data_IF_361233710600
#
_entry.id   IF_361233710600
#
_cell.length_a   1.000
_cell.length_b   1.000
_cell.length_c   1.000
_cell.angle_alpha   90.00
_cell.angle_beta   90.00
_cell.angle_gamma   90.00
#
_symmetry.space_group_name_H-M   'P 1'
#
loop_
_entity.id
_entity.type
_entity.pdbx_description
1 polymer ?
#
# COMPACT_ATOMS: atom_id res chain seq x y z
N UNK A 1 -16.49 -3.51 13.11
CA UNK A 1 -15.07 -2.88 13.31
C UNK A 1 -14.46 -2.95 12.41
N UNK A 2 -13.63 -2.37 11.97
CA UNK A 2 -12.58 -2.40 10.52
C UNK A 2 -11.28 -2.54 11.16
N UNK A 3 -10.72 -3.59 10.67
CA UNK A 3 -9.33 -3.76 10.89
C UNK A 3 -8.48 -3.68 9.45
N UNK A 4 -7.23 -2.72 9.98
CA UNK A 4 -6.22 -2.26 9.30
C UNK A 4 -5.30 -2.80 9.01
N UNK A 5 -4.12 -3.78 8.28
CA UNK A 5 -3.63 -4.22 7.99
C UNK A 5 -2.25 -3.40 7.34
N UNK A 6 -1.44 -2.99 7.79
CA UNK A 6 -0.46 -2.51 7.19
C UNK A 6 0.79 -3.69 6.48
N UNK A 7 1.28 -3.39 4.94
CA UNK A 7 1.90 -4.13 4.20
C UNK A 7 2.74 -3.60 3.97
N UNK A 8 3.90 -4.09 4.03
CA UNK A 8 4.69 -3.85 2.99
C UNK A 8 5.29 -5.05 1.98
N UNK A 9 5.57 -4.94 0.49
CA UNK A 9 6.04 -5.76 -0.62
C UNK A 9 5.31 -7.21 -0.09
N UNK A 10 4.39 -7.33 -1.02
CA UNK A 10 3.67 -8.94 -0.61
C UNK A 10 3.69 -9.01 -2.18
N UNK A 11 3.01 -10.33 -2.87
CA UNK A 11 2.57 -10.27 -4.32
C UNK A 11 0.95 -10.36 -4.43
N UNK A 12 0.83 -11.26 -5.77
CA UNK A 12 -0.29 -10.52 -5.65
C UNK A 12 -1.80 -11.64 -5.14
N UNK A 13 -0.87 -12.32 -4.73
CA UNK A 13 -2.15 -13.61 -4.96
C UNK A 13 -2.57 -13.33 -2.61
N UNK A 14 -1.24 -13.06 -2.35
CA UNK A 14 -1.19 -12.53 -0.79
C UNK A 14 -2.47 -11.47 -0.65
N UNK A 15 -2.09 -10.30 -1.47
CA UNK A 15 -2.83 -9.32 -1.62
C UNK A 15 -4.32 -9.50 -1.97
N UNK A 16 -5.08 -10.86 -2.58
CA UNK A 16 -6.21 -11.13 -2.79
C UNK A 16 -7.02 -11.43 -1.48
N UNK A 17 -5.54 -12.45 -1.17
CA UNK A 17 -6.28 -13.46 0.05
C UNK A 17 -6.93 -12.53 1.46
N UNK A 18 -5.51 -11.52 1.02
CA UNK A 18 -6.27 -10.23 2.27
C UNK A 18 -7.21 -9.62 2.27
N UNK A 19 -8.12 -9.43 0.80
CA UNK A 19 -8.86 -8.74 0.69
C UNK A 19 -10.38 -9.11 0.94
N UNK A 20 -9.98 -10.99 0.95
CA UNK A 20 -11.51 -12.08 1.77
C UNK A 20 -11.24 -11.54 2.97
N UNK A 21 -10.22 -11.37 3.59
CA UNK A 21 -10.25 -11.24 5.34
C UNK A 21 -10.51 -9.84 5.62
N UNK A 22 -10.46 -8.53 5.09
CA UNK A 22 -10.36 -7.08 5.44
C UNK A 22 -10.91 -6.42 5.05
N UNK A 23 -11.80 -5.45 5.52
CA UNK A 23 -12.42 -4.65 4.76
C UNK A 23 -11.43 -3.22 4.38
N UNK A 24 -10.23 -3.04 5.14
CA UNK A 24 -9.24 -2.05 4.49
C UNK A 24 -7.71 -2.33 4.60
N UNK A 25 -7.04 -1.91 3.88
CA UNK A 25 -5.49 -2.69 3.68
C UNK A 25 -5.02 -1.56 3.61
N UNK A 26 -3.76 -1.40 4.26
CA UNK A 26 -2.82 -0.19 4.13
C UNK A 26 -1.46 -0.64 3.87
N UNK A 27 -0.68 0.03 2.58
CA UNK A 27 0.49 -0.45 2.94
C UNK A 27 1.50 1.11 2.36
N UNK A 28 3.12 0.74 2.69
CA UNK A 28 4.07 1.96 2.41
C UNK A 28 4.62 1.29 1.36
N UNK A 29 5.08 2.36 0.19
CA UNK A 29 5.52 1.68 -1.21
C UNK A 29 6.83 3.22 -1.00
N UNK A 30 7.84 2.59 -1.41
CA UNK A 30 8.91 3.86 -1.78
C UNK A 30 8.50 4.80 -3.14
N UNK A 31 8.55 5.49 -2.91
CA UNK A 31 8.36 6.79 -4.17
C UNK A 31 8.49 6.70 -5.62
N UNK A 32 10.06 6.41 -4.98
CA UNK A 32 10.68 5.93 -6.71
C UNK A 32 10.56 4.49 -6.95
N UNK A 33 10.12 3.63 -6.28
CA UNK A 33 9.54 2.14 -6.42
C UNK A 33 8.52 2.48 -7.37
N UNK A 34 8.37 2.50 -9.35
CA UNK A 34 7.26 3.04 -9.79
C UNK A 34 6.81 1.56 -10.47
N UNK A 35 7.18 0.79 -10.09
CA UNK A 35 6.99 -0.76 -10.28
C UNK A 35 5.69 -0.93 -9.80
N UNK A 36 6.08 -1.29 -7.94
CA UNK A 36 5.57 -1.57 -6.83
C UNK A 36 4.30 -0.16 -6.73
N UNK A 37 4.30 1.14 -7.23
CA UNK A 37 3.56 2.05 -7.11
C UNK A 37 2.20 1.42 -7.99
N UNK A 38 2.64 1.11 -9.83
CA UNK A 38 1.59 0.74 -10.58
C UNK A 38 1.01 -0.55 -9.99
N UNK A 39 1.83 -0.86 -9.58
CA UNK A 39 0.94 -2.90 -9.43
C UNK A 39 -0.04 -2.61 -8.37
N UNK A 40 0.29 -1.78 -7.36
CA UNK A 40 -1.24 -1.73 -6.02
C UNK A 40 -2.04 -0.87 -6.88
N UNK A 41 -2.04 0.03 -7.51
CA UNK A 41 -2.86 0.94 -8.34
C UNK A 41 -3.42 0.32 -8.89
N UNK A 42 -2.89 -0.90 -10.08
CA UNK A 42 -4.09 -1.35 -10.64
C UNK A 42 -4.76 -2.86 -9.90
N UNK A 43 -4.05 -2.61 -8.67
CA UNK A 43 -5.26 -3.91 -7.77
C UNK A 43 -6.14 -3.11 -7.12
N UNK A 44 -6.28 -1.46 -7.43
CA UNK A 44 -7.42 -0.93 -6.36
C UNK A 44 -6.90 -0.10 -5.18
N UNK A 45 -5.54 0.16 -5.08
CA UNK A 45 -5.04 0.99 -3.62
C UNK A 45 -4.91 2.49 -4.30
N UNK A 46 -5.04 3.40 -3.53
CA UNK A 46 -5.22 4.66 -3.76
C UNK A 46 -4.46 5.65 -3.30
N UNK A 47 -3.38 6.35 -3.91
CA UNK A 47 -2.78 7.24 -3.01
C UNK A 47 -3.37 7.66 -1.50
N UNK A 48 -3.03 7.86 -0.61
CA UNK A 48 -3.25 8.50 0.48
C UNK A 48 -2.97 9.87 1.20
N UNK A 49 -0.94 9.79 1.03
CA UNK A 49 -0.42 10.58 1.69
C UNK A 49 0.84 9.74 1.35
N UNK A 50 1.58 10.86 1.12
CA UNK A 50 3.50 11.08 1.11
C UNK A 50 3.43 11.49 2.15
N UNK A 51 4.69 10.71 2.49
CA UNK A 51 5.26 11.33 3.87
C UNK A 51 7.19 10.86 3.59
N UNK A 52 7.79 12.20 3.87
CA UNK A 52 9.04 12.39 3.46
C UNK A 52 9.95 12.07 5.14
N UNK A 53 10.95 11.26 4.52
CA UNK A 53 11.87 10.95 5.76
C UNK A 53 12.96 11.71 5.82
N UNK A 54 12.89 12.97 5.94
CA UNK A 54 14.27 14.04 5.97
C UNK A 54 15.71 13.15 6.14
N UNK A 55 15.94 12.30 7.03
CA UNK A 55 16.79 11.81 7.54
C UNK A 55 18.32 10.82 6.12
N UNK A 56 16.36 10.14 5.64
CA UNK A 56 16.90 9.08 4.41
C UNK A 56 16.81 10.19 3.15
N UNK A 57 16.35 11.26 3.05
CA UNK A 57 16.19 11.80 1.64
C UNK A 57 15.30 11.20 1.04
N UNK A 58 14.38 10.80 1.37
CA UNK A 58 13.35 9.72 0.68
C UNK A 58 11.92 9.85 1.18
N UNK A 59 11.00 9.43 0.25
CA UNK A 59 9.50 9.55 0.42
C UNK A 59 8.88 8.31 0.34
N UNK A 60 7.67 8.37 1.19
CA UNK A 60 7.37 6.95 0.94
C UNK A 60 5.83 6.90 0.73
N UNK A 61 5.08 6.31 -0.02
CA UNK A 61 3.43 6.76 -0.47
C UNK A 61 2.71 5.74 0.31
N UNK A 62 1.56 6.45 1.43
CA UNK A 62 1.13 5.38 1.84
C UNK A 62 -0.27 5.34 0.75
N UNK A 63 -0.50 4.15 0.54
CA UNK A 63 -1.90 3.62 0.01
C UNK A 63 -2.44 2.72 0.43
N UNK A 64 -4.31 2.41 0.36
CA UNK A 64 -5.22 2.36 1.14
C UNK A 64 -5.88 1.68 -0.15
N UNK A 65 -6.36 0.51 0.10
CA UNK A 65 -7.93 -0.26 -0.60
C UNK A 65 -9.06 -0.16 0.41
N UNK A 66 -10.09 0.10 0.08
CA UNK A 66 -11.50 -0.11 0.46
C UNK A 66 -12.26 -1.43 0.15
N UNK A 67 -12.66 -2.06 0.85
CA UNK A 67 -13.70 -3.22 -0.16
C UNK A 67 -15.42 -2.50 -0.25
#
# INVERSE_FOLDING_TARGET
>A
MHTILLIQVIGGKLIDFLKLKHDKLQLSVYEKNEVALSFYQNRGFKLVKKEIDQEAGAADCLMEWDA
#
